data_IF_678857202829
#
_entry.id   IF_678857202829
#
_cell.length_a   1.000
_cell.length_b   1.000
_cell.length_c   1.000
_cell.angle_alpha   90.00
_cell.angle_beta   90.00
_cell.angle_gamma   90.00
#
_symmetry.space_group_name_H-M   'P 1'
#
loop_
_entity.id
_entity.type
_entity.pdbx_description
1 polymer ?
#
# COMPACT_ATOMS: atom_id res chain seq x y z
N UNK A 1 2.12 -2.61 11.42
CA UNK A 1 2.58 -4.02 11.18
C UNK A 1 1.02 -4.78 12.50
N UNK A 2 -0.04 -5.36 11.70
CA UNK A 2 -0.87 -6.06 12.41
C UNK A 2 -1.06 -7.74 12.64
N UNK A 3 -1.81 -8.53 13.26
CA UNK A 3 -2.02 -9.14 13.31
C UNK A 3 -3.32 -9.57 11.90
N UNK A 4 -3.30 -10.48 11.08
CA UNK A 4 -4.63 -10.90 10.70
C UNK A 4 -5.66 -11.13 11.10
N UNK A 5 -5.58 -12.19 11.93
CA UNK A 5 -6.68 -12.99 12.58
C UNK A 5 -7.68 -11.80 13.70
N UNK A 6 -6.91 -11.45 14.68
CA UNK A 6 -7.25 -10.33 15.83
C UNK A 6 -7.23 -8.95 15.50
N UNK A 7 -6.70 -8.27 14.27
CA UNK A 7 -6.38 -7.26 13.66
C UNK A 7 -5.71 -5.94 14.41
N UNK A 8 -5.25 -6.93 16.07
CA UNK A 8 -4.03 -6.32 16.61
C UNK A 8 -3.11 -5.79 16.26
N UNK A 9 -2.64 -4.55 16.47
CA UNK A 9 -1.62 -3.67 16.25
C UNK A 9 -0.47 -4.15 16.94
N UNK A 10 0.68 -4.81 16.29
CA UNK A 10 1.77 -5.08 17.06
C UNK A 10 2.67 -4.20 17.19
N UNK A 11 2.95 -3.60 16.30
CA UNK A 11 4.25 -2.87 15.85
C UNK A 11 3.87 -1.55 15.31
N UNK A 12 4.16 -0.15 15.32
CA UNK A 12 4.36 1.19 14.64
C UNK A 12 5.46 1.56 14.26
N UNK A 13 5.61 2.53 13.26
CA UNK A 13 7.21 3.48 13.47
C UNK A 13 6.33 4.32 12.34
N UNK A 14 6.50 5.90 12.51
CA UNK A 14 5.87 6.86 12.07
C UNK A 14 7.08 7.31 11.07
N UNK A 15 6.84 7.63 10.34
CA UNK A 15 7.86 7.91 8.65
C UNK A 15 7.94 9.93 9.03
N UNK A 16 9.01 9.98 9.31
CA UNK A 16 9.36 11.08 9.81
C UNK A 16 9.99 12.22 8.49
N UNK A 17 9.94 11.57 7.53
CA UNK A 17 10.17 12.07 5.91
C UNK A 17 12.39 11.83 6.04
N UNK A 18 12.40 13.09 5.80
CA UNK A 18 14.05 13.37 5.85
C UNK A 18 15.25 13.57 6.97
N UNK A 19 14.32 13.63 8.14
CA UNK A 19 14.94 12.92 9.47
C UNK A 19 14.83 12.01 9.86
N UNK A 20 14.46 10.79 8.97
CA UNK A 20 14.37 9.23 9.23
C UNK A 20 16.01 8.67 9.30
N UNK A 21 16.48 8.50 9.90
CA UNK A 21 17.58 8.04 10.07
C UNK A 21 17.66 6.54 10.06
N UNK A 22 18.37 5.92 8.51
CA UNK A 22 17.99 4.31 8.13
C UNK A 22 19.73 3.63 8.27
N UNK A 23 20.70 4.02 8.65
CA UNK A 23 21.92 3.97 8.66
C UNK A 23 22.39 3.43 7.54
N UNK A 24 22.08 4.06 6.61
CA UNK A 24 22.18 3.97 5.48
C UNK A 24 21.72 2.76 4.30
N UNK A 25 21.08 1.55 5.20
CA UNK A 25 19.80 1.09 4.61
C UNK A 25 19.17 1.44 3.85
N UNK A 26 18.23 1.41 2.70
CA UNK A 26 17.28 1.92 1.87
C UNK A 26 16.22 1.73 2.90
N UNK A 27 15.12 3.09 2.77
CA UNK A 27 14.23 2.79 3.41
C UNK A 27 13.09 1.82 3.71
N UNK A 28 12.81 1.10 2.45
CA UNK A 28 12.17 0.07 2.82
C UNK A 28 12.65 -1.21 3.96
N UNK A 29 13.96 -1.51 3.47
CA UNK A 29 14.38 -2.52 4.29
C UNK A 29 14.74 -2.50 5.86
N UNK A 30 14.97 -1.07 6.32
CA UNK A 30 15.18 -0.20 7.06
C UNK A 30 13.69 -0.11 8.35
N UNK A 31 12.74 0.10 7.42
CA UNK A 31 11.01 0.14 8.02
C UNK A 31 10.38 -1.54 8.04
N UNK A 32 11.17 -1.98 7.59
CA UNK A 32 10.01 -3.87 7.22
C UNK A 32 11.31 -4.47 8.37
N UNK A 33 12.56 -4.47 8.63
CA UNK A 33 13.43 -5.14 9.88
C UNK A 33 13.22 -4.27 11.23
N UNK A 34 12.89 -3.22 11.50
CA UNK A 34 12.70 -2.41 12.54
C UNK A 34 11.10 -3.19 13.02
N UNK A 35 9.71 -3.06 11.81
CA UNK A 35 8.71 -3.03 12.40
C UNK A 35 8.57 -4.98 12.64
N UNK A 36 9.17 -5.42 12.33
CA UNK A 36 8.88 -7.14 12.12
C UNK A 36 10.05 -7.30 13.45
N UNK A 37 10.98 -6.60 14.28
CA UNK A 37 11.39 -6.92 15.39
C UNK A 37 10.20 -7.89 16.41
N UNK A 38 9.50 -7.72 16.61
CA UNK A 38 9.05 -8.74 17.37
C UNK A 38 8.97 -9.65 17.53
N UNK A 39 8.62 -10.17 15.68
CA UNK A 39 8.34 -11.37 15.45
C UNK A 39 9.45 -11.97 14.97
N UNK A 40 10.73 -11.44 15.13
CA UNK A 40 11.81 -12.29 14.62
C UNK A 40 12.05 -13.51 15.26
N UNK A 41 12.23 -15.08 14.48
CA UNK A 41 12.70 -16.02 14.65
C UNK A 41 11.03 -16.95 14.98
N UNK A 42 10.00 -16.32 14.92
CA UNK A 42 8.66 -16.84 15.16
C UNK A 42 8.16 -17.69 13.78
N UNK A 43 9.14 -17.68 12.57
CA UNK A 43 8.47 -18.06 11.53
C UNK A 43 6.68 -17.95 10.90
N UNK A 44 7.06 -16.82 11.13
CA UNK A 44 5.27 -16.05 10.61
C UNK A 44 5.48 -15.35 9.18
N UNK A 45 4.36 -15.30 8.99
CA UNK A 45 3.82 -15.31 7.23
C UNK A 45 3.80 -13.34 7.13
N UNK A 46 4.41 -12.61 6.74
CA UNK A 46 4.49 -11.09 6.27
C UNK A 46 3.85 -11.12 4.61
N UNK A 47 2.72 -10.50 5.00
CA UNK A 47 1.37 -10.26 3.59
C UNK A 47 2.36 -8.51 3.28
N UNK A 48 3.22 -8.15 2.20
CA UNK A 48 3.74 -6.85 1.74
C UNK A 48 3.06 -6.37 0.67
N UNK A 49 3.25 -4.60 0.96
CA UNK A 49 2.74 -4.20 -0.25
C UNK A 49 3.79 -3.75 -1.36
N UNK A 50 3.61 -3.65 -2.50
CA UNK A 50 4.83 -3.80 -3.30
C UNK A 50 6.28 -2.30 -3.26
N UNK A 51 5.69 -1.85 -2.92
CA UNK A 51 6.46 -0.59 -2.02
C UNK A 51 7.64 -1.69 -1.02
N UNK A 52 7.32 -2.62 -0.18
CA UNK A 52 8.11 -3.10 0.87
C UNK A 52 8.88 -4.58 0.11
N UNK A 53 8.12 -4.87 -0.43
CA UNK A 53 8.88 -6.43 -1.31
C UNK A 53 9.95 -6.18 -1.82
N UNK A 54 11.02 -6.89 -1.76
CA UNK A 54 12.24 -6.83 -2.60
C UNK A 54 12.64 -8.52 -2.31
N UNK A 55 13.06 -9.12 -3.64
CA UNK A 55 13.91 -10.40 -3.99
C UNK A 55 15.12 -10.23 -2.92
N UNK A 56 16.05 -9.29 -2.66
CA UNK A 56 17.38 -9.03 -1.53
C UNK A 56 16.61 -9.18 0.38
N UNK A 57 15.14 -8.72 0.17
CA UNK A 57 14.94 -8.30 1.80
C UNK A 57 14.42 -9.82 1.66
N UNK A 58 13.39 -10.53 0.88
CA UNK A 58 12.58 -12.15 0.89
C UNK A 58 14.24 -12.63 1.48
N UNK A 59 14.92 -12.93 0.62
CA UNK A 59 15.78 -13.84 0.84
C UNK A 59 17.08 -13.76 2.12
N UNK A 60 16.99 -12.23 2.83
CA UNK A 60 17.53 -12.31 4.08
C UNK A 60 16.60 -12.35 5.21
N UNK A 61 14.87 -12.02 5.23
CA UNK A 61 14.32 -12.44 5.75
C UNK A 61 14.00 -14.11 6.53
N UNK A 62 14.68 -14.72 5.40
CA UNK A 62 14.54 -16.82 5.46
C UNK A 62 15.83 -16.97 6.45
N UNK A 63 16.81 -15.88 6.84
CA UNK A 63 18.20 -16.39 7.24
C UNK A 63 18.00 -15.86 8.59
N UNK A 64 19.04 -16.34 9.34
CA UNK A 64 19.12 -15.89 10.95
C UNK A 64 19.23 -14.54 10.82
N UNK A 65 19.18 -13.48 11.97
CA UNK A 65 18.02 -13.90 13.02
C UNK A 65 16.60 -13.85 12.94
N UNK A 66 15.81 -13.17 11.86
CA UNK A 66 14.83 -13.38 11.31
C UNK A 66 13.72 -14.32 11.10
N UNK A 67 14.30 -15.47 10.34
CA UNK A 67 13.22 -16.82 10.07
C UNK A 67 12.10 -16.49 9.88
N UNK A 68 11.58 -15.52 8.99
CA UNK A 68 10.23 -14.76 8.20
C UNK A 68 10.63 -14.49 6.79
N UNK A 69 9.43 -14.67 6.55
CA UNK A 69 8.73 -15.14 5.18
C UNK A 69 7.82 -13.94 4.71
N UNK A 70 8.01 -13.58 3.46
CA UNK A 70 7.47 -12.86 2.91
C UNK A 70 6.48 -13.20 1.70
N UNK A 71 5.62 -12.71 1.62
CA UNK A 71 4.51 -12.41 0.56
C UNK A 71 4.18 -11.42 0.00
N UNK A 72 4.40 -11.04 -1.57
CA UNK A 72 3.82 -9.38 -1.53
C UNK A 72 4.46 -9.43 -2.99
N UNK A 73 3.43 -7.96 -3.98
CA UNK A 73 3.24 -8.04 -5.03
C UNK A 73 4.77 -7.50 -5.66
N UNK A 74 5.29 -7.52 -7.12
CA UNK A 74 6.08 -6.52 -7.71
C UNK A 74 5.96 -6.34 -9.02
N UNK A 75 6.36 -5.01 -9.18
CA UNK A 75 6.00 -4.42 -10.68
C UNK A 75 6.65 -5.53 -11.43
N UNK A 76 6.11 -5.45 -12.65
CA UNK A 76 6.89 -6.33 -14.34
C UNK A 76 8.36 -5.08 -14.51
N UNK A 77 8.28 -3.79 -14.19
CA UNK A 77 9.53 -3.40 -14.69
C UNK A 77 10.79 -3.46 -13.94
N UNK A 78 10.86 -4.29 -12.54
CA UNK A 78 11.47 -4.86 -12.18
C UNK A 78 12.83 -5.91 -13.19
N UNK A 79 14.29 -5.25 -12.95
CA UNK A 79 15.27 -6.37 -13.74
C UNK A 79 15.50 -7.82 -12.75
N UNK A 80 14.48 -8.10 -11.66
CA UNK A 80 14.70 -9.61 -10.82
C UNK A 80 13.76 -10.16 -11.99
N UNK A 81 13.04 -9.83 -12.71
CA UNK A 81 12.10 -10.61 -13.09
C UNK A 81 12.06 -10.94 -14.51
N UNK A 82 12.18 -12.62 -15.16
CA UNK A 82 12.40 -13.18 -15.75
C UNK A 82 11.48 -12.72 -17.67
N UNK A 83 12.00 -12.28 -18.32
CA UNK A 83 11.59 -11.76 -19.61
C UNK A 83 10.19 -12.63 -19.84
N UNK A 84 10.43 -13.80 -20.03
CA UNK A 84 9.54 -14.95 -20.22
C UNK A 84 8.21 -15.01 -19.04
N UNK A 85 8.23 -14.46 -18.04
CA UNK A 85 7.37 -13.80 -16.93
C UNK A 85 6.93 -12.40 -17.26
N UNK A 86 7.44 -11.53 -18.09
CA UNK A 86 6.48 -10.63 -18.59
C UNK A 86 6.12 -10.29 -19.30
N UNK A 87 6.06 -11.30 -20.87
CA UNK A 87 5.07 -11.93 -21.73
C UNK A 87 4.14 -12.40 -21.68
N UNK A 88 2.98 -12.05 -21.33
CA UNK A 88 1.82 -12.20 -20.35
C UNK A 88 0.70 -12.26 -22.29
N UNK A 89 1.35 -12.14 -23.40
CA UNK A 89 0.44 -12.50 -24.47
C UNK A 89 0.51 -13.77 -25.47
N UNK A 90 2.06 -14.21 -25.42
CA UNK A 90 2.11 -15.35 -26.25
C UNK A 90 2.26 -16.53 -25.41
N UNK A 91 2.08 -17.20 -24.48
CA UNK A 91 2.24 -18.31 -23.23
C UNK A 91 1.99 -19.24 -23.78
N UNK A 92 2.18 -20.69 -23.58
CA UNK A 92 1.96 -21.87 -23.92
C UNK A 92 1.22 -22.61 -23.04
N UNK A 93 1.13 -21.77 -22.13
CA UNK A 93 0.73 -22.84 -20.81
C UNK A 93 -0.13 -22.21 -20.01
N UNK A 94 -1.42 -21.62 -19.76
CA UNK A 94 -2.35 -21.04 -19.67
C UNK A 94 -2.17 -19.74 -18.86
N UNK A 95 -3.08 -19.26 -18.27
CA UNK A 95 -3.15 -18.15 -17.24
C UNK A 95 -1.76 -17.48 -16.24
N UNK A 96 -1.30 -18.52 -15.85
CA UNK A 96 0.06 -18.51 -15.00
C UNK A 96 1.03 -19.03 -15.10
N UNK A 97 2.51 -18.71 -14.77
CA UNK A 97 3.44 -19.14 -14.79
C UNK A 97 4.55 -19.11 -13.60
N UNK A 98 5.07 -20.31 -13.19
CA UNK A 98 5.62 -20.12 -12.01
C UNK A 98 7.60 -20.02 -12.35
N UNK A 99 8.01 -19.40 -11.74
CA UNK A 99 9.79 -19.27 -11.50
C UNK A 99 10.13 -19.70 -10.16
N UNK A 100 11.22 -20.32 -9.99
CA UNK A 100 11.76 -20.91 -8.61
C UNK A 100 13.80 -20.04 -8.56
N UNK A 101 13.92 -19.72 -7.90
CA UNK A 101 14.82 -18.84 -7.47
C UNK A 101 15.36 -19.52 -6.13
N UNK A 102 16.31 -20.49 -5.58
CA UNK A 102 16.43 -21.31 -4.35
C UNK A 102 15.32 -21.21 -3.81
N UNK A 103 15.35 -20.56 -2.75
CA UNK A 103 14.07 -20.98 -1.98
C UNK A 103 12.86 -19.73 -2.16
N UNK A 104 12.80 -19.06 -3.10
CA UNK A 104 11.96 -18.21 -3.21
C UNK A 104 11.01 -18.44 -5.20
N UNK A 105 9.65 -18.51 -4.58
CA UNK A 105 8.98 -18.98 -5.90
C UNK A 105 8.40 -17.37 -6.28
N UNK A 106 8.03 -17.42 -7.60
CA UNK A 106 7.58 -16.18 -8.30
C UNK A 106 6.45 -16.32 -9.34
N UNK A 107 5.15 -16.10 -8.77
CA UNK A 107 4.10 -16.30 -9.81
C UNK A 107 3.83 -15.16 -10.57
N UNK A 108 3.49 -15.43 -12.16
CA UNK A 108 3.15 -14.18 -13.17
C UNK A 108 1.55 -14.83 -13.17
N UNK A 109 0.65 -14.23 -12.93
CA UNK A 109 -0.63 -14.31 -13.64
C UNK A 109 -1.39 -13.30 -14.14
N UNK A 110 -1.77 -13.59 -15.82
CA UNK A 110 -2.49 -13.26 -16.27
C UNK A 110 -3.77 -12.50 -15.89
N UNK A 111 -4.14 -11.17 -15.70
CA UNK A 111 -5.74 -11.02 -14.93
C UNK A 111 -6.00 -9.76 -15.85
N UNK A 112 -7.59 -9.73 -16.32
CA UNK A 112 -7.82 -8.39 -17.05
C UNK A 112 -7.52 -7.30 -17.73
N UNK A 113 -6.40 -6.90 -16.03
CA UNK A 113 -5.94 -5.32 -15.76
C UNK A 113 -4.15 -5.35 -16.03
N UNK A 114 -3.69 -6.58 -16.58
CA UNK A 114 -2.49 -6.75 -17.20
C UNK A 114 -1.66 -6.85 -16.38
N UNK A 115 -1.70 -7.05 -14.77
CA UNK A 115 -0.59 -6.91 -14.02
C UNK A 115 -0.42 -7.91 -12.79
N UNK A 116 0.59 -8.79 -12.62
CA UNK A 116 1.19 -8.23 -11.69
C UNK A 116 2.01 -9.99 -11.38
N UNK A 117 2.83 -10.10 -10.58
CA UNK A 117 4.20 -11.41 -10.13
C UNK A 117 4.33 -11.27 -8.46
N UNK A 118 3.85 -11.88 -8.36
CA UNK A 118 3.94 -11.96 -6.68
C UNK A 118 5.12 -13.37 -6.15
N UNK A 119 5.66 -12.67 -5.16
CA UNK A 119 6.70 -13.22 -3.94
C UNK A 119 6.33 -13.97 -2.94
N UNK A 120 5.94 -15.63 -3.00
CA UNK A 120 6.14 -16.22 -1.97
C UNK A 120 7.17 -16.96 -1.68
N UNK A 121 7.23 -17.38 -0.62
CA UNK A 121 8.05 -18.24 -0.35
C UNK A 121 7.38 -19.32 0.16
N UNK A 122 7.02 -20.65 -0.23
CA UNK A 122 6.78 -21.99 0.77
C UNK A 122 7.25 -22.84 -0.30
N UNK A 123 7.55 -24.21 -0.07
CA UNK A 123 8.39 -25.33 -0.88
C UNK A 123 6.97 -26.06 -1.61
N UNK A 124 6.15 -25.26 -1.88
CA UNK A 124 5.13 -25.74 -2.69
C UNK A 124 5.05 -25.44 -4.29
N UNK A 125 5.31 -26.71 -4.69
CA UNK A 125 5.18 -26.27 -6.15
C UNK A 125 3.56 -25.88 -6.30
N UNK A 126 4.01 -24.73 -7.38
CA UNK A 126 2.77 -23.87 -7.78
C UNK A 126 1.35 -24.23 -7.99
N UNK A 127 1.14 -24.32 -6.81
CA UNK A 127 -0.88 -25.07 -6.58
C UNK A 127 -1.55 -24.48 -7.23
N UNK A 128 -2.59 -24.91 -8.10
CA UNK A 128 -3.58 -23.80 -8.53
C UNK A 128 -5.10 -24.91 -7.87
N UNK A 129 -5.47 -23.70 -7.77
CA UNK A 129 -7.03 -24.04 -7.30
C UNK A 129 -8.40 -24.40 -8.27
N UNK A 130 -8.39 -25.95 -8.20
CA UNK A 130 -9.05 -26.81 -8.94
C UNK A 130 -10.39 -26.62 -9.60
N UNK A 131 -11.48 -25.03 -8.47
CA UNK A 131 -12.52 -24.49 -8.47
C UNK A 131 -12.30 -23.10 -9.22
N UNK A 132 -11.09 -22.97 -9.28
CA UNK A 132 -11.08 -21.35 -9.51
C UNK A 132 -10.36 -21.24 -11.17
N UNK A 133 -9.27 -22.09 -11.21
CA UNK A 133 -8.12 -22.15 -11.90
C UNK A 133 -6.85 -20.71 -11.79
N UNK A 134 -6.98 -20.44 -10.47
CA UNK A 134 -6.12 -19.45 -9.76
C UNK A 134 -4.96 -20.26 -8.82
N UNK A 135 -3.89 -20.04 -9.03
CA UNK A 135 -2.83 -19.59 -7.47
C UNK A 135 -3.42 -19.54 -6.59
N UNK A 136 -3.09 -20.77 -5.45
CA UNK A 136 -3.70 -20.63 -4.29
C UNK A 136 -3.00 -19.19 -3.65
N UNK A 137 -1.78 -19.00 -3.86
CA UNK A 137 -0.86 -17.67 -3.25
C UNK A 137 -1.59 -16.71 -3.63
N UNK A 138 -2.00 -16.67 -4.71
CA UNK A 138 -3.15 -14.87 -5.16
C UNK A 138 -4.64 -14.99 -4.30
N UNK A 139 -4.80 -16.16 -4.04
CA UNK A 139 -6.10 -15.95 -3.12
C UNK A 139 -5.37 -15.55 -2.16
N UNK A 140 -4.49 -16.30 -1.37
CA UNK A 140 -3.94 -15.78 0.46
C UNK A 140 -3.60 -14.46 0.06
N UNK A 141 -2.80 -14.08 -1.08
CA UNK A 141 -2.29 -12.46 -1.01
C UNK A 141 -3.62 -11.79 -1.11
N UNK A 142 -4.59 -11.98 -1.67
CA UNK A 142 -5.67 -10.84 -1.78
C UNK A 142 -6.36 -11.12 -0.81
N UNK A 143 -6.58 -12.13 -0.10
CA UNK A 143 -6.80 -12.24 1.55
C UNK A 143 -6.81 -11.44 2.34
N UNK A 144 -5.22 -11.88 2.79
CA UNK A 144 -4.78 -10.97 3.47
C UNK A 144 -4.27 -9.70 3.17
N UNK A 145 -4.44 -8.96 1.75
CA UNK A 145 -4.38 -7.38 1.33
C UNK A 145 -5.73 -6.98 1.78
N UNK A 146 -6.63 -7.33 1.47
CA UNK A 146 -8.58 -7.14 1.98
C UNK A 146 -8.33 -6.92 3.07
N UNK A 147 -8.36 -7.74 4.14
CA UNK A 147 -8.51 -7.97 5.55
C UNK A 147 -7.32 -6.74 6.12
N UNK A 148 -6.40 -6.30 5.38
CA UNK A 148 -5.63 -5.05 6.25
C UNK A 148 -6.25 -3.60 5.73
N UNK A 149 -7.37 -3.78 4.60
CA UNK A 149 -7.96 -2.50 4.21
C UNK A 149 -9.18 -2.05 4.20
N UNK A 150 -10.12 -3.07 4.50
CA UNK A 150 -11.64 -2.63 5.01
C UNK A 150 -11.59 -2.63 6.75
N UNK A 151 -10.92 -3.35 7.13
CA UNK A 151 -11.30 -3.41 8.93
C UNK A 151 -10.08 -2.13 9.07
N UNK A 152 -9.19 -1.59 8.76
CA UNK A 152 -8.28 -0.49 9.43
C UNK A 152 -9.31 0.89 8.93
N UNK A 153 -9.64 1.16 8.17
CA UNK A 153 -10.55 2.17 7.76
C UNK A 153 -11.60 2.25 8.59
N UNK A 154 -12.23 1.26 8.66
CA UNK A 154 -13.69 1.31 9.71
C UNK A 154 -13.26 1.26 10.59
N UNK A 155 -12.84 1.28 11.37
CA UNK A 155 -11.85 1.06 12.85
C UNK A 155 -11.49 2.07 13.41
N UNK A 156 -10.73 2.79 12.64
CA UNK A 156 -10.38 3.95 12.65
C UNK A 156 -11.07 5.18 12.62
N UNK A 157 -11.97 4.89 11.75
CA UNK A 157 -13.20 6.23 11.39
C UNK A 157 -13.53 7.06 12.23
N UNK A 158 -13.68 6.71 13.70
CA UNK A 158 -14.81 7.27 14.69
C UNK A 158 -13.20 8.12 14.83
N UNK A 159 -12.22 7.62 15.31
CA UNK A 159 -10.92 8.20 15.52
C UNK A 159 -10.50 9.37 15.02
N UNK A 160 -10.65 9.26 13.54
CA UNK A 160 -10.27 9.92 12.36
C UNK A 160 -11.48 11.49 12.52
N UNK A 161 -12.71 10.93 12.97
CA UNK A 161 -13.90 11.86 12.72
C UNK A 161 -13.98 12.79 13.86
N UNK A 162 -13.55 12.49 15.00
CA UNK A 162 -12.79 13.38 16.64
C UNK A 162 -11.88 13.72 16.28
N UNK A 163 -10.75 13.22 15.42
CA UNK A 163 -9.82 14.22 15.04
C UNK A 163 -9.92 15.45 14.41
N UNK A 164 -10.73 15.17 13.50
CA UNK A 164 -11.01 16.65 12.26
C UNK A 164 -11.79 17.78 13.17
N UNK A 165 -12.12 17.59 14.49
CA UNK A 165 -13.01 18.16 15.21
C UNK A 165 -12.32 19.29 15.67
N UNK A 166 -10.95 18.58 16.05
CA UNK A 166 -9.86 19.35 17.35
C UNK A 166 -9.07 21.18 16.02
N UNK A 167 -9.51 22.07 16.98
CA UNK A 167 -9.57 23.47 16.13
C UNK A 167 -7.72 23.69 15.83
N UNK A 168 -7.26 23.23 16.47
CA UNK A 168 -5.77 22.87 16.49
C UNK A 168 -4.96 22.51 15.14
N UNK A 169 -5.66 21.61 15.14
CA UNK A 169 -5.16 20.44 13.51
C UNK A 169 -4.89 21.04 12.50
N UNK A 170 -3.74 20.74 12.06
CA UNK A 170 -2.96 21.63 11.04
C UNK A 170 -3.26 21.19 9.82
N UNK A 171 -3.88 22.06 8.63
CA UNK A 171 -4.36 21.87 7.35
C UNK A 171 -4.07 20.54 6.60
N UNK A 172 -2.47 20.60 6.00
CA UNK A 172 -2.49 19.36 5.90
C UNK A 172 -2.39 17.83 6.13
N UNK A 173 -2.78 18.00 7.52
CA UNK A 173 -2.75 16.43 8.54
C UNK A 173 -4.37 16.67 8.41
N UNK A 174 -5.17 17.47 8.57
CA UNK A 174 -6.73 17.88 8.04
C UNK A 174 -6.80 17.32 6.50
N UNK A 175 -6.59 17.45 5.31
CA UNK A 175 -6.64 17.11 4.50
C UNK A 175 -6.00 15.58 4.37
N UNK A 176 -5.27 15.42 4.84
CA UNK A 176 -4.88 14.29 4.28
C UNK A 176 -5.88 13.40 5.41
N UNK A 177 -6.79 13.23 6.37
CA UNK A 177 -7.64 12.88 6.99
C UNK A 177 -8.88 12.66 6.46
N UNK A 178 -9.13 13.55 5.50
CA UNK A 178 -10.28 13.94 4.58
C UNK A 178 -9.70 12.86 3.06
N UNK A 179 -8.39 12.60 2.42
CA UNK A 179 -8.63 12.06 1.88
C UNK A 179 -8.59 10.72 1.95
N UNK A 180 -8.33 10.53 3.46
CA UNK A 180 -8.55 8.75 3.55
C UNK A 180 -9.93 8.39 3.78
N UNK A 181 -10.65 9.03 3.59
CA UNK A 181 -12.37 8.73 3.49
C UNK A 181 -12.91 8.79 1.83
N UNK A 182 -13.46 7.65 1.47
CA UNK A 182 -13.93 7.68 0.06
C UNK A 182 -15.00 8.58 0.33
N UNK A 183 -14.60 9.45 -1.29
CA UNK A 183 -15.46 10.56 -1.15
C UNK A 183 -16.88 9.85 -1.39
N UNK A 184 -17.97 10.43 -0.17
CA UNK A 184 -19.03 10.29 -0.56
C UNK A 184 -19.40 11.04 -1.72
N UNK A 185 -20.09 9.98 -2.75
CA UNK A 185 -20.11 10.19 -4.36
C UNK A 185 -21.05 11.33 -4.43
N UNK A 186 -20.66 12.06 -5.00
CA UNK A 186 -21.13 13.65 -4.72
C UNK A 186 -22.82 13.58 -6.35
N UNK A 187 -23.93 12.79 -5.30
CA UNK A 187 -25.07 12.58 -6.57
C UNK A 187 -25.87 11.94 -5.34
N UNK A 188 -25.74 12.74 -4.45
CA UNK A 188 -27.43 12.90 -3.55
C UNK A 188 -27.87 14.41 -2.83
N UNK A 189 -27.15 15.65 -3.68
CA UNK A 189 -27.83 16.53 -3.35
C UNK A 189 -28.09 18.05 -4.40
N UNK A 190 -28.68 17.36 -5.22
CA UNK A 190 -28.65 18.77 -6.37
C UNK A 190 -30.43 18.84 -6.21
N UNK A 191 -31.10 19.28 -5.16
CA UNK A 191 -32.71 19.93 -5.36
C UNK A 191 -32.28 20.68 -4.72
N UNK A 192 -32.17 21.98 -4.14
CA UNK A 192 -33.17 22.98 -3.87
C UNK A 192 -32.39 24.23 -4.59
N UNK A 193 -32.47 24.96 -5.62
CA UNK A 193 -31.68 26.04 -6.07
C UNK A 193 -32.03 27.50 -5.17
N UNK A 194 -30.69 27.82 -4.48
CA UNK A 194 -30.84 29.11 -4.42
C UNK A 194 -29.25 29.78 -5.13
N UNK A 195 -29.11 30.06 -5.91
CA UNK A 195 -27.99 30.91 -6.34
C UNK A 195 -27.19 31.51 -4.97
N UNK A 196 -25.96 31.08 -5.21
CA UNK A 196 -25.37 32.32 -3.92
C UNK A 196 -25.14 33.73 -5.02
N UNK A 197 -25.79 34.47 -4.01
CA UNK A 197 -25.00 36.31 -4.66
C UNK A 197 -23.80 36.37 -5.41
N UNK A 198 -23.50 37.29 -6.23
CA UNK A 198 -21.91 37.38 -6.56
C UNK A 198 -21.01 37.87 -5.47
N UNK A 199 -20.10 37.44 -5.38
CA UNK A 199 -19.30 37.75 -4.30
C UNK A 199 -18.65 38.83 -4.75
N UNK A 200 -18.97 40.14 -4.73
CA UNK A 200 -18.36 41.73 -4.80
C UNK A 200 -16.92 41.16 -3.72
N UNK A 201 -15.77 42.04 -4.72
CA UNK A 201 -14.80 42.03 -4.00
C UNK A 201 -14.52 43.25 -3.42
N UNK A 202 -14.45 42.44 -2.06
CA UNK A 202 -14.41 43.97 -1.13
C UNK A 202 -12.67 44.92 -1.57
N UNK A 203 -12.96 45.83 -1.82
CA UNK A 203 -11.78 46.81 -2.09
C UNK A 203 -12.40 47.41 -0.40
N UNK A 204 -10.22 47.86 -0.27
CA UNK A 204 -10.00 48.97 1.13
C UNK A 204 -10.49 49.80 0.90
N UNK A 205 -11.76 50.75 1.17
CA UNK A 205 -12.37 51.83 1.23
C UNK A 205 -10.63 53.16 1.34
N UNK A 206 -10.08 52.95 1.95
CA UNK A 206 -8.99 53.77 2.65
C UNK A 206 -7.36 53.93 1.91
N UNK A 207 -7.33 52.75 0.92
CA UNK A 207 -6.17 53.13 -0.17
C UNK A 207 -6.29 53.61 -1.42
N UNK A 208 -5.85 54.70 -1.40
CA UNK A 208 -6.13 55.24 -2.92
C UNK A 208 -4.99 54.45 -3.98
N UNK A 209 -4.18 53.71 -3.78
CA UNK A 209 -3.06 53.39 -4.81
C UNK A 209 -3.31 52.17 -5.38
N UNK A 210 -3.19 52.03 -6.72
CA UNK A 210 -2.86 50.83 -7.84
C UNK A 210 -1.62 50.69 -8.27
N UNK A 211 -0.80 50.50 -6.75
CA UNK A 211 0.55 49.86 -6.69
C UNK A 211 0.11 48.57 -7.22
N UNK A 212 0.28 47.70 -8.33
CA UNK A 212 1.06 47.10 -9.24
C UNK A 212 1.49 45.71 -8.41
N UNK A 213 0.13 44.39 -8.20
CA UNK A 213 0.91 43.29 -8.28
C UNK A 213 1.57 42.62 -9.82
N UNK A 214 2.34 42.54 -9.59
CA UNK A 214 3.44 42.38 -10.62
C UNK A 214 5.05 42.11 -9.97
N UNK A 215 5.74 40.88 -9.66
CA UNK A 215 6.86 40.47 -9.46
C UNK A 215 7.46 41.01 -8.19
N UNK A 216 8.03 40.14 -7.44
CA UNK A 216 8.49 38.95 -7.82
C UNK A 216 8.20 37.20 -7.41
#
# INVERSE_FOLDING_TARGET
>A
MCDIGTKYMLNAIPYIGKATNTNGLPLREYFMKELTRPIHGSKCNLTCDNWFTSVLLAKSFLREPYKLTLVGTRRLNKREIPEEMKNTCSRPGGPSMFGYDGCLTLVSYKTKLSKMVYLPYSCDEGVLNPKTGKPEMIMYYNQTKEYMKIPSTKRTTPWMIKRLEAPTLPKHARDNILNIFPQRNHDALETTGNEPPAKKRRYCDYCTSKKRRCRK
#
